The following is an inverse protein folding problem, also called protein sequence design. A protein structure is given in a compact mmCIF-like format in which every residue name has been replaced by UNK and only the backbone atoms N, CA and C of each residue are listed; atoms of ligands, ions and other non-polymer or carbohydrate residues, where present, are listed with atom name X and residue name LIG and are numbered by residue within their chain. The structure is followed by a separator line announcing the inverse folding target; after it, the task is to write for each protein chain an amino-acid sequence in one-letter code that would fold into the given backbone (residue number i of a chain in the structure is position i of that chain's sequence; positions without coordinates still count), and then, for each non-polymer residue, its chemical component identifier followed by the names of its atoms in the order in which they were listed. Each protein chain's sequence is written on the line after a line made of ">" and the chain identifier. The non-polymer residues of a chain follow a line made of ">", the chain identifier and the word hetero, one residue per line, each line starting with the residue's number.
data_IF_949217202513
#
_entry.id   IF_949217202513
#
_cell.length_a   1.000
_cell.length_b   1.000
_cell.length_c   1.000
_cell.angle_alpha   90.00
_cell.angle_beta   90.00
_cell.angle_gamma   90.00
#
_symmetry.space_group_name_H-M   'P 1'
#
loop_
_entity.id
_entity.type
_entity.pdbx_description
1 polymer ?
#
# COMPACT_ATOMS: atom_id res chain seq x y z
N UNK A 1 -47.25 -0.17 -25.24
CA UNK A 1 -45.95 -0.89 -25.07
C UNK A 1 -44.89 0.37 -24.05
N UNK A 2 -44.49 -0.92 -22.87
CA UNK A 2 -43.99 0.11 -21.75
C UNK A 2 -42.94 -0.95 -21.99
N UNK A 3 -41.57 0.09 -22.03
CA UNK A 3 -40.68 -0.32 -21.66
C UNK A 3 -39.73 0.21 -20.39
N UNK A 4 -39.87 -0.59 -19.46
CA UNK A 4 -39.43 -0.45 -17.99
C UNK A 4 -38.03 0.06 -18.39
N UNK A 5 -37.30 0.98 -17.64
CA UNK A 5 -36.21 1.27 -17.40
C UNK A 5 -36.11 0.54 -15.85
N UNK A 6 -35.67 -0.66 -16.09
CA UNK A 6 -34.77 -0.97 -14.54
C UNK A 6 -33.66 -0.15 -14.65
N UNK A 7 -33.74 0.84 -13.99
CA UNK A 7 -32.38 1.54 -13.22
C UNK A 7 -32.36 1.17 -12.61
N UNK A 8 -30.76 0.09 -11.84
CA UNK A 8 -30.23 -0.92 -11.29
C UNK A 8 -30.40 0.32 -10.09
N UNK A 9 -31.17 -0.02 -8.81
CA UNK A 9 -30.59 0.67 -7.76
C UNK A 9 -29.46 -0.49 -7.17
N UNK A 10 -27.98 0.16 -7.01
CA UNK A 10 -27.27 0.02 -6.49
C UNK A 10 -27.74 0.01 -4.80
N UNK A 11 -28.72 -1.13 -4.62
CA UNK A 11 -28.52 -0.90 -3.02
C UNK A 11 -27.36 -0.78 -2.06
N UNK A 12 -27.63 0.06 -1.04
CA UNK A 12 -26.67 0.80 -0.53
C UNK A 12 -26.14 -0.25 0.63
N UNK A 13 -26.50 -1.72 -0.01
CA UNK A 13 -25.49 -2.90 1.02
C UNK A 13 -23.95 -3.07 -0.01
N UNK A 14 -23.88 -2.79 -1.01
CA UNK A 14 -22.65 -3.31 -1.78
C UNK A 14 -21.29 -1.73 -1.08
N UNK A 15 -22.11 -1.14 0.16
CA UNK A 15 -21.11 0.61 0.21
C UNK A 15 -20.66 -0.33 1.64
N UNK A 16 -21.17 -0.98 2.35
CA UNK A 16 -20.88 -1.48 3.95
C UNK A 16 -19.95 -3.04 3.54
N UNK A 17 -18.94 -2.89 2.89
CA UNK A 17 -18.55 -4.37 3.07
C UNK A 17 -17.52 -4.08 3.34
N UNK A 18 -17.30 -4.59 4.98
CA UNK A 18 -16.44 -5.13 6.21
C UNK A 18 -15.30 -5.24 5.84
N UNK A 19 -13.63 -5.67 5.43
CA UNK A 19 -12.68 -6.53 5.00
C UNK A 19 -12.82 -7.35 5.99
N UNK A 20 -12.68 -8.74 5.68
CA UNK A 20 -12.12 -9.99 6.43
C UNK A 20 -10.66 -9.54 6.72
N UNK A 21 -9.80 -9.62 7.55
CA UNK A 21 -8.45 -10.20 8.38
C UNK A 21 -7.79 -10.50 7.15
N UNK A 22 -8.11 -11.75 6.25
CA UNK A 22 -7.77 -12.63 5.07
C UNK A 22 -7.84 -11.42 4.12
N UNK A 23 -8.93 -10.59 3.48
CA UNK A 23 -9.28 -9.76 2.51
C UNK A 23 -8.14 -8.98 2.76
N UNK A 24 -7.86 -7.97 3.90
CA UNK A 24 -7.33 -6.52 4.29
C UNK A 24 -5.54 -7.39 4.05
N UNK A 25 -4.84 -8.42 4.37
CA UNK A 25 -4.02 -8.85 3.80
C UNK A 25 -3.46 -9.22 2.84
N UNK A 26 -4.41 -9.86 1.73
CA UNK A 26 -4.39 -9.76 0.29
C UNK A 26 -4.14 -8.81 -0.21
N UNK A 27 -4.90 -7.48 -0.16
CA UNK A 27 -4.90 -6.38 -0.56
C UNK A 27 -3.63 -5.37 -0.39
N UNK A 28 -3.24 -5.64 1.05
CA UNK A 28 -1.76 -5.35 1.38
C UNK A 28 -0.64 -5.53 0.71
N UNK A 29 -0.73 -7.01 0.82
CA UNK A 29 0.16 -7.69 -0.09
C UNK A 29 0.12 -6.98 -1.57
N UNK A 30 -0.73 -7.31 -1.93
CA UNK A 30 -0.91 -6.57 -3.44
C UNK A 30 -0.59 -5.53 -3.98
N UNK A 31 -1.14 -4.73 -3.26
CA UNK A 31 -0.29 -3.18 -3.18
C UNK A 31 1.09 -3.23 -3.33
N UNK A 32 1.51 -4.30 -2.02
CA UNK A 32 2.73 -3.76 -2.14
C UNK A 32 3.69 -4.18 -3.16
N UNK A 33 3.37 -5.73 -3.83
CA UNK A 33 4.08 -6.26 -4.32
C UNK A 33 3.88 -5.13 -6.03
N UNK A 34 2.67 -4.66 -6.15
CA UNK A 34 2.88 -3.57 -7.26
C UNK A 34 3.39 -2.06 -7.19
N UNK A 35 3.60 -1.77 -5.73
CA UNK A 35 4.72 -0.96 -5.71
C UNK A 35 6.06 -1.06 -6.29
N UNK A 36 6.20 -2.58 -5.48
CA UNK A 36 7.79 -2.49 -6.22
C UNK A 36 8.06 -3.00 -7.35
N UNK A 37 6.93 -3.67 -8.17
CA UNK A 37 6.96 -3.66 -9.59
C UNK A 37 7.19 -2.69 -10.67
N UNK A 38 6.27 -1.53 -9.82
CA UNK A 38 6.23 -0.02 -10.91
C UNK A 38 7.30 0.24 -10.25
N UNK A 39 7.59 0.54 -9.12
CA UNK A 39 9.24 1.16 -8.92
C UNK A 39 10.41 0.63 -9.76
N UNK A 40 10.01 -0.77 -9.46
CA UNK A 40 11.33 -1.68 -10.54
C UNK A 40 10.74 -1.18 -11.98
N UNK A 41 9.54 -1.15 -12.64
CA UNK A 41 9.52 -0.53 -13.96
C UNK A 41 10.09 1.30 -14.18
N UNK A 42 9.72 2.24 -13.44
CA UNK A 42 10.25 3.63 -13.25
C UNK A 42 11.74 3.65 -13.63
N UNK A 43 12.17 2.78 -12.46
CA UNK A 43 13.86 3.31 -12.25
C UNK A 43 15.06 1.91 -12.87
N UNK A 44 13.97 1.37 -13.89
CA UNK A 44 14.65 0.43 -15.07
C UNK A 44 15.65 0.94 -15.74
N UNK A 45 16.77 0.59 -16.17
CA UNK A 45 18.26 1.43 -16.66
C UNK A 45 18.53 2.63 -16.15
N UNK A 46 18.28 2.64 -15.06
CA UNK A 46 18.45 3.82 -14.81
C UNK A 46 17.94 5.30 -15.17
N UNK A 47 16.90 5.30 -15.64
CA UNK A 47 16.10 6.44 -16.06
C UNK A 47 16.61 7.64 -15.25
N UNK A 48 16.63 8.72 -15.85
CA UNK A 48 16.77 10.21 -14.79
C UNK A 48 16.07 10.52 -14.25
N UNK A 49 16.17 10.86 -13.03
CA UNK A 49 14.77 11.26 -12.01
C UNK A 49 13.93 12.08 -12.54
N UNK A 50 14.44 12.92 -13.16
CA UNK A 50 12.55 14.07 -13.96
C UNK A 50 12.25 13.35 -14.60
N UNK A 51 12.50 12.24 -15.37
CA UNK A 51 11.85 11.28 -16.29
C UNK A 51 10.48 10.86 -15.73
N UNK A 52 10.65 10.44 -14.29
CA UNK A 52 9.89 9.28 -13.35
C UNK A 52 9.12 9.67 -12.37
N UNK A 53 10.02 10.96 -11.73
CA UNK A 53 9.66 11.07 -9.95
C UNK A 53 8.20 11.62 -10.35
N UNK A 54 7.87 12.77 -11.07
CA UNK A 54 6.11 13.15 -11.09
C UNK A 54 5.30 11.79 -11.07
N UNK A 55 5.56 11.21 -11.86
CA UNK A 55 4.81 9.46 -11.75
C UNK A 55 4.62 9.01 -10.52
N UNK A 56 6.36 8.74 -10.06
CA UNK A 56 6.47 7.88 -8.84
C UNK A 56 5.45 8.66 -7.43
N UNK A 57 5.86 10.14 -7.48
CA UNK A 57 5.13 10.36 -6.54
C UNK A 57 3.54 10.86 -6.60
N UNK A 58 2.95 10.33 -7.71
CA UNK A 58 1.02 10.52 -7.69
C UNK A 58 0.94 8.55 -7.00
N UNK A 59 2.02 7.64 -7.74
CA UNK A 59 1.69 6.45 -7.66
C UNK A 59 1.82 6.13 -6.04
N UNK A 60 2.87 6.94 -5.52
CA UNK A 60 3.02 6.25 -3.71
C UNK A 60 2.03 6.71 -3.15
N UNK A 61 1.03 8.21 -3.48
CA UNK A 61 0.13 8.93 -2.81
C UNK A 61 -1.09 8.06 -2.71
N UNK A 62 -1.20 7.33 -3.89
CA UNK A 62 -1.92 6.54 -4.58
C UNK A 62 -1.92 5.05 -3.31
N UNK A 63 -0.67 4.82 -3.59
CA UNK A 63 -1.00 3.48 -2.45
C UNK A 63 -0.86 3.62 -1.24
N UNK A 64 -0.86 4.88 -0.60
CA UNK A 64 -0.71 5.53 0.84
C UNK A 64 -2.07 5.25 0.93
N UNK A 65 -2.70 6.19 0.26
CA UNK A 65 -4.39 5.87 0.26
C UNK A 65 -5.11 4.67 0.35
N UNK A 66 -4.56 4.15 -1.01
CA UNK A 66 -5.22 2.72 -0.59
C UNK A 66 -5.28 2.06 0.51
N UNK A 67 -4.11 1.96 1.17
CA UNK A 67 -3.52 1.05 2.05
C UNK A 67 -3.70 2.08 3.63
N UNK A 68 -4.25 3.28 3.51
CA UNK A 68 -5.09 4.22 4.31
C UNK A 68 -6.28 3.59 4.61
N UNK A 69 -7.44 3.74 3.55
CA UNK A 69 -8.69 3.33 3.52
C UNK A 69 -8.49 1.86 4.18
N UNK A 70 -7.66 0.53 3.86
CA UNK A 70 -7.59 -0.99 4.24
C UNK A 70 -7.44 -0.65 5.76
N UNK A 71 -6.63 0.63 6.08
CA UNK A 71 -6.31 0.42 7.63
C UNK A 71 -7.39 1.33 8.42
N UNK A 72 -8.50 1.81 7.78
CA UNK A 72 -9.64 1.92 8.28
C UNK A 72 -10.86 0.83 8.97
N UNK A 73 -10.33 -0.38 7.94
CA UNK A 73 -10.74 -1.59 8.65
C UNK A 73 -10.03 -2.00 9.34
N UNK A 74 -8.91 -2.46 9.16
CA UNK A 74 -7.64 -2.54 10.08
C UNK A 74 -7.60 -2.05 11.47
N UNK A 75 -8.33 -1.02 12.08
CA UNK A 75 -8.36 -0.28 13.16
C UNK A 75 -9.62 -0.86 14.28
N UNK A 76 -10.71 -1.21 13.24
CA UNK A 76 -11.91 -2.15 13.94
C UNK A 76 -11.74 -3.60 14.33
N UNK A 77 -10.79 -4.16 13.61
CA UNK A 77 -10.18 -5.69 13.88
C UNK A 77 -10.09 -6.09 15.33
N UNK A 78 -10.62 -7.27 15.64
CA UNK A 78 -9.95 -7.61 16.99
C UNK A 78 -8.58 -7.66 17.06
N UNK A 79 -7.69 -8.13 17.89
CA UNK A 79 -6.26 -8.26 17.96
C UNK A 79 -6.12 -9.39 17.40
N UNK A 80 -6.78 -10.63 17.64
CA UNK A 80 -6.52 -12.07 17.05
C UNK A 80 -6.45 -11.64 15.38
N UNK A 81 -7.61 -10.81 14.57
CA UNK A 81 -7.69 -10.49 13.32
C UNK A 81 -6.52 -9.44 12.35
N UNK A 82 -5.84 -8.69 13.51
CA UNK A 82 -4.97 -7.77 13.03
C UNK A 82 -3.63 -8.79 12.82
N UNK A 83 -3.28 -9.96 13.99
CA UNK A 83 -2.19 -10.82 13.75
C UNK A 83 -2.76 -11.80 12.77
N UNK A 84 -3.73 -11.65 12.14
CA UNK A 84 -3.39 -12.53 10.66
C UNK A 84 -3.52 -11.70 9.69
N UNK A 85 -3.65 -10.11 9.57
CA UNK A 85 -3.22 -9.07 8.47
C UNK A 85 -1.42 -8.98 8.83
N UNK A 86 -1.19 -8.76 9.87
CA UNK A 86 0.30 -8.74 10.39
C UNK A 86 1.17 -10.40 10.26
N UNK A 87 0.76 -11.82 9.81
CA UNK A 87 0.98 -12.50 9.66
C UNK A 87 1.43 -12.84 8.44
N UNK A 88 -0.23 -12.45 7.38
CA UNK A 88 0.12 -12.04 5.89
C UNK A 88 1.03 -11.62 5.55
N UNK A 89 1.48 -10.13 5.90
CA UNK A 89 2.27 -9.28 5.89
C UNK A 89 4.10 -9.93 6.06
N UNK A 90 4.04 -10.72 7.39
CA UNK A 90 5.60 -11.10 7.30
C UNK A 90 5.61 -12.15 6.82
N UNK A 91 4.60 -13.16 6.05
CA UNK A 91 4.71 -14.01 5.23
C UNK A 91 5.35 -13.82 3.70
N UNK A 92 5.23 -12.70 3.42
CA UNK A 92 5.55 -11.69 2.44
C UNK A 92 7.27 -11.50 2.52
N UNK A 93 7.02 -10.96 3.73
CA UNK A 93 8.65 -10.26 3.71
C UNK A 93 9.40 -11.45 3.81
N UNK A 94 9.55 -12.61 4.28
CA UNK A 94 10.04 -13.86 4.46
C UNK A 94 9.99 -14.37 3.00
N UNK A 95 9.10 -14.44 2.19
CA UNK A 95 8.80 -15.03 0.60
C UNK A 95 10.12 -14.46 -0.31
N UNK A 96 10.90 -13.19 0.17
CA UNK A 96 11.46 -12.31 -0.70
C UNK A 96 13.02 -13.30 -0.24
N UNK A 97 12.90 -14.01 0.79
CA UNK A 97 14.26 -15.10 1.27
C UNK A 97 14.28 -16.44 0.65
N UNK A 98 13.24 -16.99 0.48
CA UNK A 98 12.76 -18.31 0.32
C UNK A 98 12.02 -18.98 -0.94
N UNK A 99 11.22 -17.76 -1.57
CA UNK A 99 10.75 -17.82 -2.98
C UNK A 99 11.25 -16.57 -3.73
N UNK A 100 11.77 -17.65 -5.03
CA UNK A 100 12.97 -16.98 -5.80
C UNK A 100 12.01 -16.10 -6.75
N UNK A 101 10.74 -15.77 -6.99
CA UNK A 101 10.03 -14.61 -7.48
C UNK A 101 10.28 -13.42 -6.67
N UNK A 102 9.32 -13.56 -5.42
CA UNK A 102 9.67 -12.48 -4.73
C UNK A 102 10.79 -12.41 -4.33
N UNK A 103 12.04 -13.06 -4.05
CA UNK A 103 13.48 -12.30 -4.17
C UNK A 103 13.62 -11.48 -4.78
N UNK A 104 13.70 -12.15 -6.24
CA UNK A 104 14.14 -11.74 -7.63
C UNK A 104 13.41 -10.12 -7.78
N UNK A 105 12.07 -10.25 -7.78
CA UNK A 105 11.75 -8.58 -7.32
C UNK A 105 12.51 -7.61 -6.15
N UNK A 106 12.62 -8.22 -5.30
CA UNK A 106 13.21 -7.37 -3.76
C UNK A 106 14.74 -6.98 -4.47
N UNK A 107 15.47 -7.69 -5.37
CA UNK A 107 16.36 -7.77 -5.73
C UNK A 107 16.87 -6.73 -6.76
N UNK A 108 15.79 -6.52 -7.62
CA UNK A 108 15.73 -5.72 -8.78
C UNK A 108 15.55 -4.91 -8.22
N UNK A 109 14.71 -4.27 -7.11
CA UNK A 109 14.51 -3.38 -6.68
C UNK A 109 15.60 -2.43 -5.96
N UNK A 110 15.62 -3.42 -5.13
CA UNK A 110 17.37 -3.22 -4.37
C UNK A 110 18.41 -2.22 -5.47
N UNK A 111 18.24 -2.80 -6.38
CA UNK A 111 19.31 -2.81 -7.25
C UNK A 111 19.50 -1.48 -8.30
N UNK A 112 17.76 -1.21 -8.78
CA UNK A 112 17.89 -0.45 -9.33
C UNK A 112 17.08 1.29 -8.63
N UNK A 113 16.79 1.30 -7.43
CA UNK A 113 16.93 2.40 -6.77
C UNK A 113 18.34 2.81 -6.01
N UNK A 114 19.42 1.97 -5.90
CA UNK A 114 20.44 1.91 -5.41
C UNK A 114 21.57 3.23 -5.74
N UNK A 115 21.33 3.37 -7.35
CA UNK A 115 22.48 4.67 -7.82
C UNK A 115 21.85 6.20 -7.56
N UNK A 116 20.15 6.06 -7.16
CA UNK A 116 19.56 7.51 -6.52
C UNK A 116 20.65 7.74 -5.37
N UNK A 117 20.81 6.97 -4.75
CA UNK A 117 21.49 7.20 -3.06
C UNK A 117 22.37 8.44 -3.36
N UNK A 118 23.30 8.47 -4.53
CA UNK A 118 24.65 9.54 -4.80
C UNK A 118 23.92 10.79 -5.65
N UNK A 119 23.06 10.41 -7.12
CA UNK A 119 22.83 11.91 -7.64
C UNK A 119 21.43 12.00 -7.29
N UNK A 120 20.62 11.94 -6.15
CA UNK A 120 19.19 12.55 -5.75
C UNK A 120 19.05 12.10 -4.31
N UNK A 121 19.83 11.75 -3.37
CA UNK A 121 19.51 11.40 -2.13
C UNK A 121 17.87 11.83 -1.55
N UNK A 122 17.46 12.65 -1.76
CA UNK A 122 16.17 12.62 -1.33
C UNK A 122 14.92 11.81 -2.46
N UNK A 123 15.18 11.81 -3.46
CA UNK A 123 14.50 10.69 -4.22
C UNK A 123 14.58 9.49 -3.74
N UNK A 124 16.29 8.82 -3.41
CA UNK A 124 16.17 7.63 -3.01
C UNK A 124 15.57 7.25 -1.71
N UNK A 125 15.57 7.85 -0.87
CA UNK A 125 14.89 8.00 0.34
C UNK A 125 13.17 7.21 0.30
N UNK A 126 12.74 8.78 -0.61
CA UNK A 126 11.18 8.23 -1.28
C UNK A 126 11.11 7.07 -1.95
N UNK A 127 11.90 6.49 -2.77
CA UNK A 127 12.22 5.13 -3.20
C UNK A 127 11.89 4.10 -2.41
N UNK A 128 13.25 4.08 -1.02
CA UNK A 128 12.92 3.27 -0.10
C UNK A 128 12.09 3.05 0.31
N UNK A 129 11.38 4.37 0.85
CA UNK A 129 9.83 4.02 1.32
C UNK A 129 8.94 3.18 0.90
N UNK A 130 8.87 2.20 -0.14
CA UNK A 130 8.49 1.34 -0.58
C UNK A 130 8.46 0.29 0.42
N UNK A 131 9.78 -0.37 1.07
CA UNK A 131 9.46 -1.47 2.05
C UNK A 131 8.94 -0.92 3.36
N UNK A 132 8.37 0.05 3.54
CA UNK A 132 7.79 0.15 5.37
C UNK A 132 6.49 0.56 4.56
N UNK A 133 5.76 0.53 3.05
CA UNK A 133 4.45 1.13 2.44
C UNK A 133 3.32 0.85 3.74
N UNK A 134 3.40 -0.79 3.69
CA UNK A 134 2.68 -1.84 4.68
C UNK A 134 2.04 -0.98 5.82
N UNK A 135 2.89 -0.09 6.45
CA UNK A 135 2.70 0.39 7.88
C UNK A 135 1.57 1.33 7.56
N UNK A 136 1.41 1.79 6.24
CA UNK A 136 0.06 2.79 6.26
C UNK A 136 -0.96 2.02 6.57
N UNK A 137 -0.90 0.63 6.96
CA UNK A 137 -2.46 0.12 7.01
C UNK A 137 -2.94 -0.34 8.42
N UNK A 138 -1.39 0.13 9.56
CA UNK A 138 -1.78 0.26 10.74
C UNK A 138 -1.56 1.74 11.47
N UNK A 139 -2.49 2.12 11.90
CA UNK A 139 -2.23 4.00 12.04
C UNK A 139 -1.76 4.10 13.18
N UNK A 140 -1.81 3.02 14.47
CA UNK A 140 -1.00 3.11 15.75
C UNK A 140 0.32 3.11 15.65
N UNK A 141 1.20 2.13 14.17
CA UNK A 141 2.82 1.80 13.88
C UNK A 141 2.44 2.91 13.52
N UNK A 142 1.84 3.75 12.30
CA UNK A 142 2.66 4.81 11.54
C UNK A 142 2.40 6.16 12.44
N UNK A 143 1.70 6.28 13.31
CA UNK A 143 1.69 7.73 14.41
C UNK A 143 2.83 6.91 15.08
N UNK A 144 3.17 6.08 15.55
CA UNK A 144 4.42 6.13 16.60
C UNK A 144 5.85 6.08 15.68
N UNK A 145 5.80 5.96 14.34
CA UNK A 145 6.54 6.17 13.62
C UNK A 145 7.32 7.33 12.70
N UNK A 146 6.07 8.06 13.05
CA UNK A 146 5.94 9.24 12.01
C UNK A 146 5.00 10.25 12.65
N UNK A 147 5.77 11.26 13.46
CA UNK A 147 5.11 11.97 14.20
C UNK A 147 4.28 12.94 13.11
N UNK A 148 4.46 13.32 12.33
CA UNK A 148 3.63 14.66 10.81
C UNK A 148 1.89 13.36 10.41
N UNK A 149 2.33 12.21 10.92
CA UNK A 149 1.50 11.28 10.39
C UNK A 149 -0.56 11.56 10.59
N UNK A 150 -1.05 12.12 12.03
CA UNK A 150 -1.55 12.98 12.41
C UNK A 150 -2.43 14.02 11.87
N UNK A 151 -0.78 14.96 11.35
CA UNK A 151 -1.09 16.20 10.12
C UNK A 151 -1.54 15.78 8.89
N UNK A 152 -0.97 14.59 8.71
CA UNK A 152 -0.76 14.90 7.14
C UNK A 152 -1.90 13.62 7.00
N UNK A 153 -2.71 12.75 7.52
CA UNK A 153 -3.72 11.74 7.46
C UNK A 153 -4.25 11.46 8.28
N UNK A 154 -4.76 12.62 8.91
CA UNK A 154 -5.53 12.25 10.45
C UNK A 154 -6.86 12.31 9.98
N UNK A 155 -7.51 12.85 9.19
CA UNK A 155 -8.68 12.70 8.62
C UNK A 155 -8.94 11.39 7.89
N UNK A 156 -8.05 10.30 7.59
CA UNK A 156 -7.95 9.02 6.78
C UNK A 156 -8.07 8.53 7.64
N UNK A 157 -7.42 8.70 8.97
CA UNK A 157 -6.71 7.75 9.98
C UNK A 157 -8.24 7.76 10.81
N UNK A 158 -9.16 7.21 10.84
CA UNK A 158 -10.83 7.33 11.40
C UNK A 158 -11.10 5.91 10.95
N UNK A 159 -11.65 4.86 12.13
CA UNK A 159 -12.53 3.88 11.91
C UNK A 159 -13.25 3.89 10.66
N UNK A 160 -13.33 2.61 9.55
CA UNK A 160 -14.34 2.56 8.65
C UNK A 160 -15.61 2.54 9.71
N UNK A 161 -16.60 3.53 9.51
CA UNK A 161 -18.05 3.50 10.64
C UNK A 161 -19.50 3.23 9.22
N UNK A 162 -19.77 1.92 9.08
CA UNK A 162 -20.71 1.87 8.64
C UNK A 162 -22.30 2.39 9.48
N UNK A 163 -23.19 3.02 9.01
CA UNK A 163 -24.22 3.80 9.63
C UNK A 163 -25.08 2.57 9.91
#
# INVERSE_FOLDING_TARGET
>A
MACQNDSTQITTEETCMQLTAQQAGTQIIEIYRNAMDETNRLTQDQAAAETFEAEFNALIESWQTKLLLIGQHVMVMSGSEKAQVESAINKEHMAMQYNEKAKKRFEDYSKNIFPYHKTSPELYQKLKGINIITQFAFFDLLKKQNKDAEERWGEMMVPHNCP
#
